data_IF_362859485433
#
_entry.id   IF_362859485433
#
_cell.length_a   1.000
_cell.length_b   1.000
_cell.length_c   1.000
_cell.angle_alpha   90.00
_cell.angle_beta   90.00
_cell.angle_gamma   90.00
#
_symmetry.space_group_name_H-M   'P 1'
#
loop_
_entity.id
_entity.type
_entity.pdbx_description
1 polymer ?
#
# COMPACT_ATOMS: atom_id res chain seq x y z
N UNK A 1 -33.61 28.67 -71.62
CA UNK A 1 -33.00 29.10 -70.82
C UNK A 1 -34.49 29.15 -69.79
N UNK A 2 -34.00 28.74 -68.28
CA UNK A 2 -32.68 27.65 -67.61
C UNK A 2 -33.08 26.52 -67.19
N UNK A 3 -32.78 25.47 -67.42
CA UNK A 3 -31.40 25.24 -66.25
C UNK A 3 -31.89 24.63 -65.09
N UNK A 4 -32.59 23.57 -64.63
CA UNK A 4 -31.91 22.47 -64.37
C UNK A 4 -30.64 22.14 -62.78
N UNK A 5 -31.05 21.90 -61.86
CA UNK A 5 -30.16 20.98 -61.13
C UNK A 5 -31.12 20.38 -59.64
N UNK A 6 -31.07 19.30 -59.85
CA UNK A 6 -31.96 18.37 -58.88
C UNK A 6 -30.50 18.02 -58.38
N UNK A 7 -30.25 18.44 -56.77
CA UNK A 7 -29.54 18.11 -55.95
C UNK A 7 -29.60 16.67 -55.17
N UNK A 8 -29.06 15.67 -56.02
CA UNK A 8 -28.83 14.47 -55.52
C UNK A 8 -28.01 13.91 -54.64
N UNK A 9 -28.84 13.55 -53.34
CA UNK A 9 -27.82 12.85 -52.39
C UNK A 9 -27.20 12.02 -52.55
N UNK A 10 -25.55 12.54 -52.36
CA UNK A 10 -24.86 11.45 -52.54
C UNK A 10 -24.80 11.02 -51.03
N UNK A 11 -25.17 9.42 -51.12
CA UNK A 11 -24.82 8.48 -49.81
C UNK A 11 -23.08 8.44 -49.93
N UNK A 12 -22.35 8.93 -49.34
CA UNK A 12 -20.72 8.35 -49.42
C UNK A 12 -21.28 7.38 -48.26
N UNK A 13 -21.23 5.81 -48.81
CA UNK A 13 -20.88 4.80 -47.97
C UNK A 13 -19.24 4.56 -48.05
N UNK A 14 -19.23 5.04 -46.52
CA UNK A 14 -17.85 3.68 -46.24
C UNK A 14 -17.37 2.87 -45.94
N UNK A 15 -17.51 1.73 -47.47
CA UNK A 15 -17.06 0.54 -47.25
C UNK A 15 -15.21 0.44 -46.50
N UNK A 16 -15.02 -0.04 -45.82
CA UNK A 16 -13.75 -1.05 -45.44
C UNK A 16 -12.31 -0.45 -45.51
N UNK A 17 -11.61 -0.09 -44.69
CA UNK A 17 -10.55 -0.56 -44.29
C UNK A 17 -10.74 -1.19 -42.81
N UNK A 18 -10.41 -2.69 -42.79
CA UNK A 18 -9.96 -3.28 -41.93
C UNK A 18 -9.40 -3.30 -40.31
N UNK A 19 -9.37 -2.43 -39.90
CA UNK A 19 -8.89 -1.56 -38.76
C UNK A 19 -10.25 -2.00 -37.31
N UNK A 20 -10.15 -2.39 -36.41
CA UNK A 20 -11.19 -2.32 -35.47
C UNK A 20 -11.52 -1.07 -35.22
N UNK A 21 -13.14 -0.84 -34.84
CA UNK A 21 -13.32 0.59 -34.53
C UNK A 21 -12.41 0.77 -33.56
N UNK A 22 -12.53 2.21 -33.18
CA UNK A 22 -11.36 3.03 -32.28
C UNK A 22 -11.60 2.26 -30.45
N UNK A 23 -12.93 1.49 -30.71
CA UNK A 23 -13.55 1.52 -29.04
C UNK A 23 -12.83 -0.16 -28.61
N UNK A 24 -12.88 -1.13 -29.92
CA UNK A 24 -12.73 -2.75 -29.81
C UNK A 24 -10.83 -2.51 -29.57
N UNK A 25 -10.52 -1.54 -30.27
CA UNK A 25 -9.06 -1.27 -30.45
C UNK A 25 -8.43 -1.08 -28.54
N UNK A 26 -9.44 -0.44 -28.41
CA UNK A 26 -9.18 0.07 -26.86
C UNK A 26 -9.42 -0.79 -25.93
N UNK A 27 -10.85 -1.25 -26.24
CA UNK A 27 -10.77 -2.42 -25.42
C UNK A 27 -9.99 -3.85 -25.05
N UNK A 28 -9.37 -4.18 -26.55
CA UNK A 28 -8.14 -5.56 -26.43
C UNK A 28 -6.71 -4.61 -25.69
N UNK A 29 -6.76 -3.61 -25.88
CA UNK A 29 -6.00 -2.84 -25.40
C UNK A 29 -5.50 -2.97 -23.78
N UNK A 30 -6.81 -2.53 -23.12
CA UNK A 30 -7.45 -2.77 -21.42
C UNK A 30 -7.14 -4.50 -20.95
N UNK A 31 -8.21 -4.98 -22.37
CA UNK A 31 -7.72 -6.73 -21.60
C UNK A 31 -6.21 -7.12 -21.71
N UNK A 32 -5.63 -6.62 -22.85
CA UNK A 32 -4.37 -7.65 -22.35
C UNK A 32 -3.39 -6.70 -21.91
N UNK A 33 -3.48 -5.64 -21.44
CA UNK A 33 -2.89 -5.04 -20.09
C UNK A 33 -3.44 -5.01 -18.70
N UNK A 34 -4.83 -4.08 -18.54
CA UNK A 34 -5.34 -4.40 -17.00
C UNK A 34 -5.55 -5.62 -17.01
N UNK A 35 -6.48 -6.55 -17.53
CA UNK A 35 -7.27 -7.48 -17.21
C UNK A 35 -6.34 -9.03 -17.74
N UNK A 36 -4.92 -8.63 -18.16
CA UNK A 36 -4.20 -9.92 -19.07
C UNK A 36 -3.04 -9.71 -17.62
N UNK A 37 -3.31 -9.26 -16.35
CA UNK A 37 -2.41 -9.20 -14.93
C UNK A 37 -2.93 -11.14 -14.76
N UNK A 38 -1.80 -11.72 -13.89
CA UNK A 38 -1.85 -12.74 -13.65
C UNK A 38 -3.12 -13.76 -12.46
N UNK A 39 -2.97 -12.81 -11.40
CA UNK A 39 -3.77 -12.69 -10.40
C UNK A 39 -5.17 -11.94 -10.58
N UNK A 40 -5.69 -11.44 -11.79
CA UNK A 40 -6.81 -10.45 -12.31
C UNK A 40 -8.16 -11.38 -11.65
N UNK A 41 -8.39 -12.75 -12.42
CA UNK A 41 -9.39 -13.55 -12.53
C UNK A 41 -9.56 -14.02 -10.64
N UNK A 42 -8.65 -13.99 -10.04
CA UNK A 42 -8.68 -14.17 -8.86
C UNK A 42 -8.97 -13.40 -7.40
N UNK A 43 -8.64 -11.73 -7.74
CA UNK A 43 -8.25 -11.00 -7.10
C UNK A 43 -9.98 -9.79 -7.29
N UNK A 44 -9.67 -9.69 -8.67
CA UNK A 44 -10.74 -9.06 -8.97
C UNK A 44 -12.42 -9.75 -9.66
N UNK A 45 -11.95 -10.46 -10.42
CA UNK A 45 -12.91 -11.59 -11.58
C UNK A 45 -14.25 -10.52 -12.51
N UNK A 46 -13.59 -9.50 -12.34
CA UNK A 46 -14.95 -8.05 -12.69
C UNK A 46 -14.65 -8.25 -14.47
N UNK A 47 -15.95 -8.29 -15.12
CA UNK A 47 -16.19 -7.75 -16.45
C UNK A 47 -15.43 -6.49 -17.15
N UNK A 48 -15.73 -6.54 -17.97
CA UNK A 48 -14.60 -5.16 -19.07
C UNK A 48 -15.20 -4.13 -18.48
N UNK A 49 -17.07 -3.92 -18.37
CA UNK A 49 -17.66 -2.77 -18.01
C UNK A 49 -17.38 -2.55 -16.54
N UNK A 50 -17.23 -3.60 -15.61
CA UNK A 50 -17.66 -3.33 -14.24
C UNK A 50 -15.80 -2.87 -13.93
N UNK A 51 -14.90 -3.36 -14.52
CA UNK A 51 -13.73 -3.02 -14.60
C UNK A 51 -13.56 -1.61 -15.04
N UNK A 52 -14.18 -1.30 -16.43
CA UNK A 52 -13.48 0.18 -16.58
C UNK A 52 -14.42 1.19 -15.54
N UNK A 53 -15.57 0.88 -15.33
CA UNK A 53 -16.17 1.67 -14.17
C UNK A 53 -15.19 1.68 -13.11
N UNK A 54 -15.22 1.11 -12.50
CA UNK A 54 -13.82 1.22 -11.59
C UNK A 54 -12.38 1.66 -11.57
N UNK A 55 -12.32 1.80 -12.39
CA UNK A 55 -10.97 2.54 -13.09
C UNK A 55 -11.39 3.55 -13.34
N UNK A 56 -12.09 4.15 -14.23
CA UNK A 56 -11.74 5.55 -15.06
C UNK A 56 -13.53 5.92 -14.91
N UNK A 57 -14.22 5.31 -13.80
CA UNK A 57 -15.59 6.08 -13.57
C UNK A 57 -16.77 5.74 -14.61
N UNK A 58 -17.78 5.81 -13.86
CA UNK A 58 -18.88 5.46 -14.89
C UNK A 58 -19.68 6.02 -16.48
N UNK A 59 -19.02 7.58 -16.74
CA UNK A 59 -18.83 8.28 -17.82
C UNK A 59 -18.04 7.40 -18.94
N UNK A 60 -17.04 6.96 -18.26
CA UNK A 60 -16.00 6.78 -18.97
C UNK A 60 -16.10 5.15 -19.79
N UNK A 61 -16.67 4.40 -18.91
CA UNK A 61 -17.58 3.27 -18.78
C UNK A 61 -18.31 3.22 -20.12
N UNK A 62 -18.84 4.23 -20.04
CA UNK A 62 -20.76 4.30 -20.66
C UNK A 62 -20.15 4.79 -22.08
N UNK A 63 -19.18 5.17 -22.60
CA UNK A 63 -18.92 5.95 -23.73
C UNK A 63 -17.68 5.23 -24.68
N UNK A 64 -16.97 3.88 -23.70
CA UNK A 64 -16.44 2.76 -24.71
C UNK A 64 -17.09 1.74 -24.85
N UNK A 65 -18.65 1.17 -24.30
CA UNK A 65 -19.57 0.27 -24.28
C UNK A 65 -20.19 0.10 -25.20
N UNK A 66 -20.80 1.89 -25.69
CA UNK A 66 -21.55 2.43 -26.46
C UNK A 66 -20.84 3.03 -27.46
N UNK A 67 -20.58 2.44 -28.75
CA UNK A 67 -19.98 3.01 -30.04
C UNK A 67 -20.46 4.30 -30.32
N UNK A 68 -21.73 4.77 -30.16
CA UNK A 68 -22.11 5.90 -30.49
C UNK A 68 -21.26 6.96 -29.82
N UNK A 69 -21.38 6.84 -28.58
CA UNK A 69 -21.04 7.63 -27.31
C UNK A 69 -19.72 8.05 -27.27
N UNK A 70 -18.65 7.64 -28.20
CA UNK A 70 -17.50 7.59 -28.30
C UNK A 70 -16.71 8.71 -29.26
N UNK A 71 -16.71 9.70 -28.85
CA UNK A 71 -16.11 11.48 -29.75
C UNK A 71 -15.22 12.12 -28.90
N UNK A 72 -14.70 13.07 -29.40
CA UNK A 72 -13.01 14.03 -29.33
C UNK A 72 -13.79 13.99 -27.31
N UNK A 73 -14.18 14.51 -26.96
CA UNK A 73 -14.96 14.84 -25.78
C UNK A 73 -14.76 13.46 -24.41
N UNK A 74 -15.44 12.24 -25.18
CA UNK A 74 -15.40 11.04 -24.52
C UNK A 74 -13.47 10.24 -24.43
N UNK A 75 -12.67 10.75 -25.28
CA UNK A 75 -11.14 10.47 -25.82
C UNK A 75 -10.54 11.65 -24.98
N UNK A 76 -10.99 12.60 -24.48
CA UNK A 76 -10.25 13.47 -23.77
C UNK A 76 -10.77 12.95 -22.30
N UNK A 77 -11.88 12.82 -22.28
CA UNK A 77 -12.33 12.16 -20.74
C UNK A 77 -11.06 10.72 -20.26
N UNK A 78 -11.55 10.08 -21.46
CA UNK A 78 -10.48 8.73 -21.02
C UNK A 78 -8.88 9.24 -21.03
N UNK A 79 -8.32 9.79 -21.75
CA UNK A 79 -7.01 11.04 -21.65
C UNK A 79 -6.49 10.77 -19.55
N UNK A 80 -7.86 11.53 -19.74
CA UNK A 80 -7.30 12.30 -18.39
C UNK A 80 -7.62 11.38 -17.22
N UNK A 81 -8.62 10.42 -17.41
CA UNK A 81 -8.71 8.91 -16.16
C UNK A 81 -7.53 8.46 -16.79
N UNK A 82 -7.02 8.04 -17.49
CA UNK A 82 -6.08 7.31 -17.79
C UNK A 82 -4.19 8.01 -16.92
N UNK A 83 -4.36 9.54 -17.49
CA UNK A 83 -3.08 10.14 -16.57
C UNK A 83 -3.64 9.92 -14.73
N UNK A 84 -4.54 10.19 -14.78
CA UNK A 84 -5.07 9.70 -13.32
C UNK A 84 -4.66 9.00 -12.67
N UNK A 85 -4.98 7.84 -13.16
CA UNK A 85 -4.72 6.68 -12.62
C UNK A 85 -3.31 5.81 -12.53
N UNK A 86 -2.97 6.40 -13.87
CA UNK A 86 -1.10 6.01 -13.70
C UNK A 86 -0.47 6.83 -12.89
N UNK A 87 -1.06 8.25 -12.58
CA UNK A 87 -0.39 8.90 -11.23
C UNK A 87 -0.61 8.23 -9.94
N UNK A 88 -1.63 8.10 -10.02
CA UNK A 88 -2.61 7.21 -8.11
C UNK A 88 -1.54 5.92 -7.97
N UNK A 89 -1.02 5.26 -9.19
CA UNK A 89 -0.47 3.67 -9.03
C UNK A 89 0.95 4.07 -9.16
N UNK A 90 1.60 5.01 -9.32
CA UNK A 90 2.99 5.78 -9.24
C UNK A 90 3.62 6.19 -7.51
N UNK A 91 2.58 6.56 -7.40
CA UNK A 91 2.11 7.23 -6.06
C UNK A 91 1.67 6.02 -4.79
N UNK A 92 1.10 4.96 -5.72
CA UNK A 92 0.74 3.70 -4.31
C UNK A 92 2.12 3.11 -4.21
N UNK A 93 3.09 2.41 -5.42
CA UNK A 93 4.17 1.91 -5.51
C UNK A 93 5.01 2.83 -4.51
N UNK A 94 5.50 4.50 -4.52
CA UNK A 94 6.22 5.20 -3.95
C UNK A 94 5.86 4.89 -2.42
N UNK A 95 4.82 4.90 -2.42
CA UNK A 95 4.28 4.29 -1.01
C UNK A 95 4.72 3.37 -0.41
N UNK A 96 4.39 2.28 -1.13
CA UNK A 96 4.91 0.72 -0.68
C UNK A 96 6.16 0.88 -0.73
N UNK A 97 7.14 1.80 -1.39
CA UNK A 97 8.69 1.36 -1.10
C UNK A 97 9.07 1.83 0.44
N UNK A 98 7.91 3.03 0.54
CA UNK A 98 8.67 4.08 1.81
C UNK A 98 8.19 2.76 2.90
N UNK A 99 7.37 2.64 2.64
CA UNK A 99 6.44 1.99 3.71
C UNK A 99 7.35 0.70 4.10
N UNK A 100 8.11 -0.27 2.85
CA UNK A 100 9.03 -1.13 2.93
C UNK A 100 10.15 -1.27 3.24
N UNK A 101 10.71 0.53 3.42
CA UNK A 101 12.04 1.08 3.89
C UNK A 101 11.76 0.81 5.37
N UNK A 102 10.85 1.50 5.80
CA UNK A 102 10.31 2.15 7.14
C UNK A 102 10.29 0.40 7.79
N UNK A 103 9.98 -0.56 7.22
CA UNK A 103 10.07 -1.91 7.95
C UNK A 103 11.48 -2.52 8.38
N UNK A 104 12.22 -2.41 7.07
CA UNK A 104 13.79 -2.89 6.68
C UNK A 104 14.59 -2.34 8.01
N UNK A 105 14.41 -0.48 8.34
CA UNK A 105 14.99 -0.16 9.12
C UNK A 105 14.69 -0.56 10.70
N UNK A 106 13.20 -0.45 10.83
CA UNK A 106 12.53 -0.67 12.21
C UNK A 106 13.40 -2.44 12.40
N UNK A 107 13.68 -3.24 11.54
CA UNK A 107 13.57 -4.64 11.56
C UNK A 107 15.35 -4.55 11.95
N UNK A 108 16.28 -3.91 11.20
CA UNK A 108 17.63 -3.55 11.53
C UNK A 108 17.59 -3.09 12.85
N UNK A 109 17.05 -2.42 13.69
CA UNK A 109 16.97 -2.80 14.91
C UNK A 109 16.23 -3.62 16.12
N UNK A 110 15.46 -3.73 15.61
CA UNK A 110 14.31 -4.94 16.63
C UNK A 110 15.18 -6.52 16.32
N UNK A 111 15.46 -6.63 15.36
CA UNK A 111 15.70 -8.20 15.14
C UNK A 111 16.78 -8.19 16.01
N UNK A 112 18.40 -7.91 16.23
CA UNK A 112 18.65 -7.16 17.30
C UNK A 112 18.45 -7.36 18.51
N UNK A 113 17.59 -6.77 18.90
CA UNK A 113 16.79 -6.49 20.19
C UNK A 113 16.33 -8.05 20.79
N UNK A 114 15.68 -8.42 20.00
CA UNK A 114 15.15 -9.60 20.37
C UNK A 114 16.13 -10.98 20.17
N UNK A 115 16.69 -10.85 19.49
CA UNK A 115 17.78 -12.39 19.68
C UNK A 115 18.67 -12.24 20.67
N UNK A 116 18.79 -10.69 21.44
CA UNK A 116 19.95 -10.59 22.65
C UNK A 116 18.79 -10.82 23.83
N UNK A 117 17.45 -10.39 23.58
CA UNK A 117 16.60 -10.85 24.78
C UNK A 117 15.86 -12.52 24.70
N UNK A 118 16.15 -12.77 23.51
CA UNK A 118 16.61 -14.53 23.91
C UNK A 118 17.55 -15.10 24.00
N UNK A 119 18.54 -14.35 24.42
CA UNK A 119 19.65 -14.99 24.59
C UNK A 119 19.45 -15.16 26.24
N UNK A 120 18.54 -14.56 27.07
CA UNK A 120 18.47 -14.27 28.26
C UNK A 120 17.14 -15.33 28.55
N UNK A 121 17.15 -16.72 28.07
CA UNK A 121 16.67 -17.48 28.28
C UNK A 121 15.61 -17.59 29.42
N UNK A 122 16.39 -17.38 30.71
CA UNK A 122 15.68 -17.24 32.10
C UNK A 122 16.60 -16.28 32.69
N UNK A 123 15.82 -15.25 33.66
CA UNK A 123 16.97 -14.28 34.53
C UNK A 123 17.02 -15.75 35.52
N UNK A 124 17.94 -16.21 35.80
CA UNK A 124 18.28 -17.01 37.02
C UNK A 124 18.97 -16.15 37.61
N UNK A 125 19.32 -15.12 38.39
CA UNK A 125 19.95 -14.12 38.80
C UNK A 125 20.24 -14.44 40.09
N UNK A 126 20.16 -15.99 40.57
CA UNK A 126 20.30 -16.20 41.99
C UNK A 126 22.07 -16.74 41.56
N UNK A 127 22.53 -16.15 42.93
CA UNK A 127 23.91 -16.11 43.13
C UNK A 127 25.05 -15.27 41.89
N UNK A 128 24.23 -14.51 41.33
CA UNK A 128 25.82 -13.89 40.56
C UNK A 128 25.76 -12.24 41.56
N UNK A 129 27.07 -11.99 41.14
CA UNK A 129 27.54 -10.88 41.93
C UNK A 129 26.76 -9.42 41.83
N UNK A 130 26.72 -8.77 42.51
CA UNK A 130 25.64 -7.66 42.38
C UNK A 130 26.40 -6.78 40.97
N UNK A 131 28.02 -6.26 40.32
CA UNK A 131 28.23 -6.11 39.59
C UNK A 131 27.71 -6.41 37.98
N UNK A 132 27.47 -8.12 38.14
CA UNK A 132 26.54 -8.54 37.11
C UNK A 132 25.19 -8.42 36.49
N UNK A 133 24.40 -8.06 37.59
CA UNK A 133 23.23 -7.75 37.38
C UNK A 133 22.82 -6.66 37.53
N UNK A 134 23.73 -6.06 38.02
CA UNK A 134 23.90 -4.29 37.42
C UNK A 134 24.11 -4.53 36.00
N UNK A 135 24.90 -4.84 35.79
CA UNK A 135 25.83 -4.55 33.82
C UNK A 135 24.47 -5.32 32.67
N UNK A 136 23.47 -6.07 33.60
CA UNK A 136 22.50 -6.69 32.74
C UNK A 136 21.42 -5.93 32.77
N UNK A 137 21.36 -5.12 34.23
CA UNK A 137 20.04 -4.20 33.96
C UNK A 137 20.34 -3.37 33.52
N UNK A 138 20.90 -2.39 33.54
CA UNK A 138 21.87 -1.39 32.07
C UNK A 138 21.83 -1.86 31.36
N UNK A 139 21.65 -3.12 30.74
CA UNK A 139 21.70 -3.70 29.22
C UNK A 139 20.30 -3.52 28.43
N UNK A 140 19.60 -4.13 29.67
CA UNK A 140 17.98 -4.48 29.05
C UNK A 140 17.94 -2.91 29.24
N UNK A 141 17.89 -2.01 29.70
CA UNK A 141 17.56 -0.34 29.72
C UNK A 141 17.67 0.12 28.34
N UNK A 142 18.94 -0.33 27.78
CA UNK A 142 19.30 0.34 26.63
C UNK A 142 18.42 -0.47 25.15
N UNK A 143 18.07 -1.73 25.62
CA UNK A 143 17.37 -2.64 24.56
C UNK A 143 15.79 -1.68 24.56
N UNK A 144 15.46 -1.45 25.86
CA UNK A 144 14.07 -0.86 26.19
C UNK A 144 14.24 0.27 25.74
N UNK A 145 15.03 1.71 25.24
CA UNK A 145 15.16 2.37 24.99
C UNK A 145 15.18 2.27 23.07
N UNK A 146 16.39 1.58 22.58
CA UNK A 146 16.05 1.13 21.08
C UNK A 146 14.44 1.04 20.85
N UNK A 147 13.79 -0.19 21.37
CA UNK A 147 12.37 -0.50 21.26
C UNK A 147 11.48 0.91 20.81
N UNK A 148 11.76 1.74 22.24
CA UNK A 148 10.89 2.86 22.05
C UNK A 148 10.92 4.09 21.23
N UNK A 149 12.53 4.23 20.92
CA UNK A 149 13.16 4.85 20.13
C UNK A 149 12.66 4.32 18.27
N UNK A 150 12.58 3.21 18.18
CA UNK A 150 12.26 2.55 17.16
C UNK A 150 10.12 2.96 16.80
N UNK A 151 9.69 2.48 17.88
CA UNK A 151 8.65 3.09 18.15
C UNK A 151 7.83 4.18 18.02
N UNK A 152 8.67 5.56 18.70
CA UNK A 152 8.42 7.11 17.91
C UNK A 152 8.63 7.27 16.66
N UNK A 153 9.66 6.48 16.23
CA UNK A 153 10.14 6.77 14.73
C UNK A 153 9.05 6.12 13.90
N UNK A 154 8.58 5.25 14.30
CA UNK A 154 7.43 3.98 13.41
C UNK A 154 6.41 4.99 13.51
N UNK A 155 6.08 5.64 14.68
CA UNK A 155 4.82 6.82 14.82
C UNK A 155 5.08 8.14 13.55
N UNK A 156 5.97 8.58 14.06
CA UNK A 156 6.20 9.77 13.19
C UNK A 156 6.00 9.12 11.96
N UNK A 157 6.53 8.28 10.96
CA UNK A 157 6.66 7.63 9.93
C UNK A 157 4.93 7.85 9.31
N UNK A 158 4.36 6.78 9.94
CA UNK A 158 2.74 6.77 10.32
C UNK A 158 2.13 8.04 9.76
N UNK A 159 2.39 9.22 10.70
CA UNK A 159 1.82 10.29 10.99
C UNK A 159 1.99 11.04 9.45
N UNK A 160 3.48 11.79 8.98
CA UNK A 160 3.92 12.33 8.04
C UNK A 160 3.34 11.24 6.67
N UNK A 161 3.17 10.03 6.72
CA UNK A 161 2.40 9.20 5.59
C UNK A 161 1.01 9.92 5.37
N UNK A 162 0.35 9.93 6.42
CA UNK A 162 -1.30 10.38 6.75
C UNK A 162 -1.41 11.48 6.26
N UNK A 163 -0.30 12.95 6.77
CA UNK A 163 -0.33 14.04 6.17
C UNK A 163 -0.29 14.51 4.58
N UNK A 164 0.61 13.46 4.26
CA UNK A 164 1.27 13.87 2.62
C UNK A 164 0.22 13.79 1.66
N UNK A 165 -0.79 12.60 2.45
CA UNK A 165 -1.98 11.74 1.03
C UNK A 165 -3.67 12.74 1.74
N UNK A 166 -3.23 13.89 2.17
CA UNK A 166 -4.68 14.06 2.60
C UNK A 166 -5.94 13.10 2.89
N UNK A 167 -5.93 12.42 3.15
CA UNK A 167 -6.48 10.86 3.28
C UNK A 167 -7.77 11.59 4.06
N UNK A 168 -8.82 11.67 3.69
CA UNK A 168 -10.54 12.02 4.93
C UNK A 168 -10.10 11.18 6.30
N UNK A 169 -10.77 11.90 7.02
CA UNK A 169 -10.48 10.85 8.36
C UNK A 169 -11.25 9.52 8.40
N UNK A 170 -12.14 9.42 7.01
CA UNK A 170 -13.28 7.77 7.01
C UNK A 170 -11.95 7.06 6.28
N UNK A 171 -11.35 7.40 5.51
CA UNK A 171 -10.26 6.27 5.40
C UNK A 171 -9.59 5.52 5.68
N UNK A 172 -9.21 4.22 5.70
CA UNK A 172 -8.49 3.34 6.53
C UNK A 172 -6.93 3.82 6.17
N UNK A 173 -6.03 4.21 7.30
CA UNK A 173 -4.28 4.64 7.19
C UNK A 173 -3.77 3.43 6.08
N UNK A 174 -2.90 3.52 4.73
CA UNK A 174 -2.53 2.72 4.31
C UNK A 174 -1.49 1.42 5.33
N UNK A 175 -1.46 1.63 5.83
CA UNK A 175 -0.79 0.62 7.69
C UNK A 175 -1.97 -0.22 6.91
N UNK A 176 -3.11 0.44 7.49
CA UNK A 176 -4.57 -0.48 7.60
C UNK A 176 -4.62 -1.40 6.10
N UNK A 177 -4.32 -0.75 5.00
CA UNK A 177 -5.02 -2.04 4.00
C UNK A 177 -3.62 -2.66 3.33
N UNK A 178 -2.46 -2.35 3.90
CA UNK A 178 -1.10 -3.02 3.56
C UNK A 178 -1.07 -4.35 4.78
N UNK A 179 -1.45 -4.26 6.24
CA UNK A 179 -1.52 -5.59 6.95
C UNK A 179 -2.73 -6.01 7.25
N UNK A 180 -3.86 -5.78 6.42
CA UNK A 180 -4.99 -6.26 6.67
C UNK A 180 -5.35 -7.78 6.63
N UNK A 181 -4.21 -8.84 6.30
CA UNK A 181 -4.02 -9.67 6.70
C UNK A 181 -3.08 -10.27 8.07
N UNK A 182 -2.83 -9.34 8.47
CA UNK A 182 -2.00 -9.53 10.12
C UNK A 182 -3.15 -9.18 11.10
N UNK A 183 -2.78 -10.13 12.28
CA UNK A 183 -3.29 -10.03 13.71
C UNK A 183 -3.51 -8.23 14.39
N UNK A 184 -2.38 -7.65 13.67
CA UNK A 184 -2.08 -6.17 13.96
C UNK A 184 -2.60 -5.37 12.73
N UNK A 185 -2.93 -4.05 12.74
CA UNK A 185 -2.76 -2.87 11.99
C UNK A 185 -1.93 -2.27 12.02
N UNK A 186 -0.85 -2.63 13.02
CA UNK A 186 0.45 -1.81 13.19
C UNK A 186 1.62 -2.84 13.50
N UNK A 187 1.57 -4.18 12.67
CA UNK A 187 2.63 -4.89 13.52
C UNK A 187 4.18 -4.12 13.79
N UNK A 188 4.71 -3.85 13.47
CA UNK A 188 5.85 -2.85 13.90
C UNK A 188 5.49 -2.46 15.06
N UNK A 189 4.82 -1.93 15.45
CA UNK A 189 4.93 -0.92 17.01
C UNK A 189 4.05 -1.96 17.87
N UNK A 190 3.28 -3.01 17.75
CA UNK A 190 3.34 -3.93 18.41
C UNK A 190 4.36 -5.16 18.87
N UNK A 191 5.21 -5.22 18.08
CA UNK A 191 6.70 -6.01 17.98
C UNK A 191 7.47 -4.99 19.00
N UNK A 192 7.38 -3.99 18.51
CA UNK A 192 8.40 -2.78 19.95
C UNK A 192 7.76 -2.70 21.08
N UNK A 193 6.46 -2.90 21.38
CA UNK A 193 5.11 -3.01 22.79
C UNK A 193 5.71 -4.38 23.44
N UNK A 194 5.82 -5.47 22.75
CA UNK A 194 6.58 -6.86 23.05
C UNK A 194 7.64 -6.93 23.75
N UNK A 195 8.54 -6.70 22.79
CA UNK A 195 10.43 -6.63 23.08
C UNK A 195 10.67 -5.70 24.27
N UNK A 196 9.70 -4.42 24.47
CA UNK A 196 10.31 -3.43 25.31
C UNK A 196 9.59 -4.11 27.05
N UNK A 197 8.20 -5.04 26.71
CA UNK A 197 7.93 -5.63 28.11
C UNK A 197 8.53 -6.90 28.28
N UNK A 198 9.21 -7.45 26.95
CA UNK A 198 9.72 -8.11 27.84
C UNK A 198 11.17 -8.12 28.40
N UNK A 199 12.20 -6.50 27.82
CA UNK A 199 13.04 -6.12 28.54
C UNK A 199 12.48 -6.09 30.17
N UNK A 200 11.78 -5.13 30.19
CA UNK A 200 10.76 -4.39 31.45
C UNK A 200 10.59 -5.40 32.40
N UNK A 201 10.11 -6.83 31.73
CA UNK A 201 10.10 -7.67 32.95
C UNK A 201 11.19 -8.40 33.18
N UNK A 202 12.32 -8.68 32.54
CA UNK A 202 13.59 -9.33 32.89
C UNK A 202 14.52 -7.93 33.94
N UNK A 203 14.39 -6.64 33.72
CA UNK A 203 14.59 -5.94 34.34
C UNK A 203 14.24 -5.62 36.01
N UNK A 204 13.01 -5.69 35.86
CA UNK A 204 12.56 -6.22 37.51
C UNK A 204 12.96 -6.99 38.27
N UNK A 205 13.04 -8.56 37.41
CA UNK A 205 13.59 -9.40 38.07
C UNK A 205 15.17 -9.42 38.43
N UNK A 206 15.78 -8.71 37.91
CA UNK A 206 17.27 -8.09 37.99
C UNK A 206 17.22 -7.13 39.62
N UNK A 207 16.55 -6.25 39.05
CA UNK A 207 16.46 -5.39 40.52
C UNK A 207 15.73 -5.96 41.76
N UNK A 208 14.83 -6.93 41.84
CA UNK A 208 14.69 -7.94 43.10
C UNK A 208 15.82 -8.13 43.35
N UNK A 209 16.67 -8.88 42.29
CA UNK A 209 17.89 -9.87 42.79
C UNK A 209 18.87 -8.80 44.01
N UNK A 210 18.94 -7.89 43.43
CA UNK A 210 20.08 -6.82 43.41
C UNK A 210 19.57 -6.11 45.32
N UNK A 211 17.88 -6.12 44.83
CA UNK A 211 17.82 -5.71 46.46
C UNK A 211 17.77 -6.61 47.44
N UNK A 212 18.12 -7.83 47.45
CA UNK A 212 18.34 -8.78 48.37
C UNK A 212 19.78 -9.21 48.60
N UNK A 213 20.86 -7.97 47.99
CA UNK A 213 22.12 -8.45 48.03
C UNK A 213 22.68 -7.53 49.39
#
# INVERSE_FOLDING_TARGET
MREGHGATLVSIGHAGLGGDAPTEAIRRAYEETVMAVSFYDEEYGDDYEESLRAEFGPEVATALTDPDCFGPSARAALTAAIERAAREREHLIETCERERESVDHAADTLLPVAAELDSIVSPDPEGEPFGTLEARWNRLSRLRERCDSTAANRQSAINDQRSRHNFPIDVPDVCVYLYETHDSAYPVLAVCADLARQATTFQTAYERAMAHY
#
